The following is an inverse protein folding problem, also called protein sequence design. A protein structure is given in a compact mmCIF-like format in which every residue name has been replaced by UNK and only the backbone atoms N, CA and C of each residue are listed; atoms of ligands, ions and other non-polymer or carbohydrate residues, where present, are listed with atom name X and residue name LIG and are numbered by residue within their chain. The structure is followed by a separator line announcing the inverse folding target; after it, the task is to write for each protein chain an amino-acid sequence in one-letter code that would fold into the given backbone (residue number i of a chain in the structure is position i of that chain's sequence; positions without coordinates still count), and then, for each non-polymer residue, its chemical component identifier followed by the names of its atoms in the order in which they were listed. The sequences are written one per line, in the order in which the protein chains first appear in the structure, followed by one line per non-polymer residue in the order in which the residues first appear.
data_IF_839473834666
#
_entry.id   IF_839473834666
#
_cell.length_a   1.000
_cell.length_b   1.000
_cell.length_c   1.000
_cell.angle_alpha   90.00
_cell.angle_beta   90.00
_cell.angle_gamma   90.00
#
_symmetry.space_group_name_H-M   'P 1'
#
loop_
_entity.id
_entity.type
_entity.pdbx_description
1 polymer ?
#
# COMPACT_ATOMS: atom_id res chain seq x y z
N UNK A 1 18.36 -9.41 4.03
CA UNK A 1 16.67 -10.35 3.41
C UNK A 1 15.91 -9.89 4.20
N UNK A 2 14.88 -8.86 4.38
CA UNK A 2 13.93 -8.26 5.16
C UNK A 2 12.88 -9.69 5.14
N UNK A 3 12.57 -10.21 6.74
CA UNK A 3 11.77 -10.76 6.88
C UNK A 3 10.47 -9.93 6.79
N UNK A 4 9.70 -10.98 5.78
CA UNK A 4 8.11 -10.51 5.47
C UNK A 4 7.47 -10.80 6.65
N UNK A 5 7.09 -9.31 7.40
CA UNK A 5 6.23 -9.44 8.30
C UNK A 5 4.44 -9.57 7.56
N UNK A 6 3.89 -10.67 8.50
CA UNK A 6 2.05 -10.49 8.22
C UNK A 6 1.36 -10.43 9.42
N UNK A 7 0.69 -10.00 8.75
CA UNK A 7 -0.81 -9.51 9.89
C UNK A 7 -0.95 -10.75 11.05
N UNK A 8 -0.85 -10.47 11.80
CA UNK A 8 -0.68 -11.39 12.80
C UNK A 8 -2.82 -11.68 13.39
N UNK A 9 -3.40 -12.95 13.28
CA UNK A 9 -4.78 -13.06 13.48
C UNK A 9 -4.62 -14.97 13.20
N UNK A 10 -5.81 -15.52 13.98
CA UNK A 10 -5.65 -17.07 13.79
C UNK A 10 -7.07 -17.20 13.95
N UNK A 11 -7.16 -18.38 15.08
CA UNK A 11 -8.40 -19.52 15.18
C UNK A 11 -9.20 -18.27 15.75
N UNK A 12 -8.72 -17.67 16.91
CA UNK A 12 -9.40 -16.79 17.94
C UNK A 12 -10.86 -15.97 16.74
N UNK A 13 -9.87 -15.43 15.81
CA UNK A 13 -10.74 -14.46 15.18
C UNK A 13 -11.09 -14.85 13.86
N UNK A 14 -11.02 -16.02 13.75
CA UNK A 14 -11.70 -16.63 12.46
C UNK A 14 -13.17 -16.82 13.06
N UNK A 15 -13.13 -17.73 13.94
CA UNK A 15 -14.07 -18.38 14.67
C UNK A 15 -14.98 -17.47 14.87
N UNK A 16 -14.47 -16.31 15.81
CA UNK A 16 -15.31 -14.95 16.19
C UNK A 16 -16.06 -14.81 15.05
N UNK A 17 -15.77 -14.27 13.64
CA UNK A 17 -16.57 -14.16 12.61
C UNK A 17 -17.39 -15.05 12.07
N UNK A 18 -16.53 -16.27 11.99
CA UNK A 18 -17.78 -17.03 11.50
C UNK A 18 -19.07 -17.59 12.03
N UNK A 19 -18.83 -17.03 13.41
CA UNK A 19 -20.00 -17.44 14.67
C UNK A 19 -20.95 -16.14 14.45
N UNK A 20 -20.65 -15.25 13.99
CA UNK A 20 -21.24 -13.64 14.11
C UNK A 20 -22.16 -14.24 12.55
N UNK A 21 -21.45 -14.15 11.27
CA UNK A 21 -22.00 -13.88 9.70
C UNK A 21 -21.55 -15.69 9.17
N UNK A 22 -23.00 -16.63 9.18
CA UNK A 22 -23.00 -17.81 8.28
C UNK A 22 -22.28 -17.77 7.05
N UNK A 23 -22.46 -16.83 6.15
CA UNK A 23 -21.86 -16.67 4.82
C UNK A 23 -20.68 -16.29 4.94
N UNK A 24 -19.95 -15.58 5.81
CA UNK A 24 -18.96 -14.67 5.83
C UNK A 24 -17.98 -16.74 6.80
N UNK A 25 -18.35 -17.04 7.62
CA UNK A 25 -18.29 -18.24 8.01
C UNK A 25 -17.87 -19.34 6.74
N UNK A 26 -18.86 -19.52 5.89
CA UNK A 26 -18.36 -20.43 4.75
C UNK A 26 -17.54 -19.93 4.32
N UNK A 27 -17.04 -18.50 3.49
CA UNK A 27 -16.36 -18.30 2.93
C UNK A 27 -14.78 -18.52 3.48
N UNK A 28 -14.42 -18.63 4.82
CA UNK A 28 -13.62 -18.36 5.94
C UNK A 28 -13.22 -19.65 5.63
N UNK A 29 -13.92 -20.68 5.84
CA UNK A 29 -13.62 -22.09 5.79
C UNK A 29 -13.08 -22.58 4.19
N UNK A 30 -14.01 -22.03 3.05
CA UNK A 30 -13.40 -22.28 1.76
C UNK A 30 -12.19 -21.45 1.54
N UNK A 31 -12.05 -20.50 1.60
CA UNK A 31 -10.44 -20.08 1.33
C UNK A 31 -9.38 -20.14 2.34
N UNK A 32 -9.55 -20.93 3.66
CA UNK A 32 -8.44 -20.80 4.93
C UNK A 32 -7.95 -19.45 5.32
N UNK A 33 -7.16 -19.66 5.85
CA UNK A 33 -5.69 -18.54 6.25
C UNK A 33 -5.18 -17.94 5.04
N UNK A 34 -4.94 -16.48 5.17
CA UNK A 34 -4.91 -15.60 4.27
C UNK A 34 -3.49 -14.89 4.81
N UNK A 35 -2.34 -15.17 4.69
CA UNK A 35 -0.86 -14.40 4.72
C UNK A 35 -1.17 -13.06 3.84
N UNK A 36 -1.77 -12.04 4.74
CA UNK A 36 -1.67 -10.59 4.17
C UNK A 36 -0.28 -9.85 4.46
N UNK A 37 0.62 -9.63 3.76
CA UNK A 37 1.93 -8.83 4.46
C UNK A 37 1.92 -7.21 4.32
N UNK A 38 2.73 -7.08 5.80
CA UNK A 38 2.41 -5.33 6.13
C UNK A 38 4.07 -4.77 5.56
N UNK A 39 3.46 -3.58 5.26
CA UNK A 39 4.54 -2.72 5.11
C UNK A 39 4.77 -1.95 6.24
N UNK A 40 5.96 -1.88 7.05
CA UNK A 40 6.16 -1.62 8.11
C UNK A 40 7.06 0.05 7.93
N UNK A 41 6.82 0.65 6.64
CA UNK A 41 7.24 1.66 6.39
C UNK A 41 5.91 2.23 6.04
N UNK A 42 5.61 3.04 7.22
CA UNK A 42 4.03 4.00 7.02
C UNK A 42 4.02 5.01 5.61
N UNK A 43 5.27 5.79 5.76
CA UNK A 43 5.30 6.70 4.26
C UNK A 43 5.22 5.71 2.95
N UNK A 44 5.96 5.03 2.93
CA UNK A 44 6.07 3.76 1.80
C UNK A 44 4.38 3.34 1.57
N UNK A 45 3.45 3.01 2.35
CA UNK A 45 2.48 2.25 2.42
C UNK A 45 1.78 3.14 2.11
N UNK A 46 1.75 4.74 3.02
CA UNK A 46 0.77 5.75 2.28
C UNK A 46 1.25 5.91 0.67
N UNK A 47 2.30 6.01 0.62
CA UNK A 47 2.56 6.12 -1.40
C UNK A 47 1.95 4.88 -1.37
N UNK A 48 2.00 3.46 -1.60
CA UNK A 48 1.35 2.81 -1.98
C UNK A 48 0.06 2.88 -2.31
N UNK A 49 -0.92 3.26 -1.34
CA UNK A 49 -2.23 3.34 -1.36
C UNK A 49 -2.54 4.64 -2.27
N UNK A 50 -2.02 5.49 -1.85
CA UNK A 50 -2.38 6.68 -3.06
C UNK A 50 -2.00 6.34 -4.53
N UNK A 51 -1.18 5.42 -4.96
CA UNK A 51 -0.81 5.57 -6.61
C UNK A 51 -1.77 3.84 -6.99
N UNK A 52 -2.48 3.40 -5.83
CA UNK A 52 -3.16 2.24 -6.15
C UNK A 52 -4.82 2.55 -6.10
N UNK A 53 -4.91 4.06 -5.88
CA UNK A 53 -6.63 4.80 -5.66
C UNK A 53 -7.04 4.64 -7.04
N UNK A 54 -8.42 4.00 -7.56
CA UNK A 54 -9.56 4.43 -8.81
C UNK A 54 -8.57 3.84 -10.00
N UNK A 55 -7.81 2.57 -9.74
CA UNK A 55 -6.85 2.23 -10.85
C UNK A 55 -7.05 0.27 -10.39
N UNK A 56 -6.83 -0.26 -11.44
CA UNK A 56 -7.07 -1.92 -11.21
C UNK A 56 -5.52 -2.20 -10.59
N UNK A 57 -5.79 -3.60 -10.28
CA UNK A 57 -4.21 -4.18 -9.27
C UNK A 57 -3.04 -4.10 -10.30
N UNK A 58 -3.32 -4.14 -11.81
CA UNK A 58 -2.12 -4.35 -12.60
C UNK A 58 -1.75 -3.27 -13.18
N UNK A 59 -2.53 -2.26 -13.46
CA UNK A 59 -2.34 -0.84 -13.33
C UNK A 59 -1.56 -0.01 -12.26
N UNK A 60 -1.73 -0.77 -11.05
CA UNK A 60 -1.00 -0.35 -9.54
C UNK A 60 0.37 -0.74 -9.50
N UNK A 61 0.16 -2.23 -9.99
CA UNK A 61 1.29 -2.73 -9.94
C UNK A 61 2.78 -2.15 -11.01
N UNK A 62 1.75 -1.97 -12.02
CA UNK A 62 2.66 -1.09 -13.19
C UNK A 62 3.44 0.21 -12.79
N UNK A 63 2.74 1.10 -12.45
CA UNK A 63 2.96 2.52 -11.37
C UNK A 63 4.11 1.88 -9.64
N UNK A 64 3.62 1.42 -9.20
CA UNK A 64 4.46 1.19 -7.90
C UNK A 64 5.80 0.56 -8.21
N UNK A 65 5.99 -0.10 -9.73
CA UNK A 65 7.19 -1.17 -9.97
C UNK A 65 8.16 0.33 -10.22
N UNK A 66 7.57 1.05 -11.36
CA UNK A 66 7.72 2.33 -11.87
C UNK A 66 8.39 3.28 -11.33
N UNK A 67 7.92 3.45 -9.54
CA UNK A 67 7.71 4.55 -8.54
C UNK A 67 9.27 3.95 -7.80
N UNK A 68 9.04 2.67 -7.33
CA UNK A 68 10.14 2.28 -6.98
C UNK A 68 11.59 1.84 -7.39
N UNK A 69 11.50 2.24 -9.22
CA UNK A 69 12.75 1.45 -9.57
C UNK A 69 13.56 3.03 -9.56
N UNK A 70 12.83 4.08 -9.96
CA UNK A 70 13.10 5.47 -10.26
C UNK A 70 13.41 6.50 -8.75
N UNK A 71 12.76 6.07 -8.25
CA UNK A 71 12.61 7.07 -6.84
C UNK A 71 13.20 6.45 -5.11
N UNK A 72 13.05 5.09 -5.83
CA UNK A 72 14.06 4.09 -4.30
C UNK A 72 15.64 4.90 -3.74
N UNK A 73 15.48 4.93 -2.08
CA UNK A 73 14.76 4.84 -1.36
C UNK A 73 13.30 6.23 -1.32
N UNK A 74 12.31 5.81 -1.17
CA UNK A 74 11.09 6.67 -0.86
C UNK A 74 10.70 6.91 0.41
N UNK A 75 11.91 8.21 0.68
CA UNK A 75 11.98 8.67 1.84
C UNK A 75 10.74 9.85 1.97
N UNK A 76 10.44 10.49 2.99
CA UNK A 76 9.63 11.69 2.93
C UNK A 76 10.86 13.08 2.10
N UNK A 77 11.75 12.77 2.65
CA UNK A 77 12.94 13.90 2.04
C UNK A 77 13.04 13.73 1.07
N UNK A 78 13.66 12.54 0.15
CA UNK A 78 13.73 12.42 -0.91
C UNK A 78 12.71 12.56 -1.73
N UNK A 79 11.21 12.18 -1.62
CA UNK A 79 10.39 12.47 -2.36
C UNK A 79 9.67 13.97 -2.05
N UNK A 80 10.33 14.78 -1.52
CA UNK A 80 9.90 15.89 -0.90
C UNK A 80 10.88 16.76 -2.38
N UNK A 81 11.72 16.10 -2.83
CA UNK A 81 13.08 16.79 -3.83
C UNK A 81 11.95 16.63 -5.15
N UNK A 82 11.66 16.22 -5.06
CA UNK A 82 11.66 15.43 -6.90
C UNK A 82 10.59 16.21 -6.92
N UNK A 83 10.19 16.37 -8.54
CA UNK A 83 9.22 16.90 -9.55
C UNK A 83 7.94 16.24 -9.22
N UNK A 84 6.68 17.03 -9.38
CA UNK A 84 5.50 16.78 -8.97
C UNK A 84 5.24 16.08 -10.13
N UNK A 85 5.73 16.74 -11.72
CA UNK A 85 5.78 16.10 -13.05
C UNK A 85 6.50 15.00 -13.08
N UNK A 86 7.86 14.52 -12.58
CA UNK A 86 8.33 13.22 -12.50
C UNK A 86 7.91 12.13 -11.51
N UNK A 87 6.95 12.45 -10.54
CA UNK A 87 5.95 11.95 -10.06
C UNK A 87 4.96 11.48 -11.13
N UNK A 88 4.63 11.87 -11.55
CA UNK A 88 3.28 11.73 -12.38
C UNK A 88 3.74 11.28 -13.65
N UNK A 89 5.07 11.31 -14.43
CA UNK A 89 5.41 10.69 -15.48
C UNK A 89 5.02 9.03 -15.05
N UNK A 90 5.31 8.18 -14.16
CA UNK A 90 5.26 7.33 -13.47
C UNK A 90 3.77 6.32 -13.38
N UNK A 91 2.67 7.41 -13.99
CA UNK A 91 1.69 6.90 -14.73
C UNK A 91 0.57 6.83 -13.66
N UNK A 92 0.37 7.96 -12.29
CA UNK A 92 -0.26 8.57 -11.61
C UNK A 92 -0.97 10.29 -12.13
N UNK A 93 -1.85 10.72 -11.67
CA UNK A 93 -2.52 12.14 -11.61
C UNK A 93 -2.15 13.04 -10.98
N UNK A 94 -2.24 14.13 -11.93
CA UNK A 94 -1.59 15.40 -10.84
C UNK A 94 -1.79 15.46 -9.37
N UNK A 95 -3.05 15.32 -9.60
CA UNK A 95 -3.75 14.96 -8.23
C UNK A 95 -3.00 14.67 -7.08
N UNK A 96 -2.53 13.06 -7.59
CA UNK A 96 -2.02 12.32 -6.94
C UNK A 96 -0.69 12.51 -6.47
N UNK A 97 0.15 13.08 -7.05
CA UNK A 97 1.59 13.89 -7.45
C UNK A 97 1.75 14.99 -6.45
N UNK A 98 0.85 15.67 -6.45
CA UNK A 98 0.38 16.83 -5.46
C UNK A 98 0.56 16.29 -3.92
N UNK A 99 -0.33 15.79 -4.14
CA UNK A 99 -0.86 15.05 -2.42
C UNK A 99 0.38 14.19 -1.95
N UNK A 100 1.10 13.30 -2.82
CA UNK A 100 2.88 12.76 -2.58
C UNK A 100 3.61 13.60 -1.86
N UNK A 101 3.84 14.87 -2.71
CA UNK A 101 4.66 16.09 -2.16
C UNK A 101 4.09 16.66 -1.04
N UNK A 102 2.98 16.78 -0.95
CA UNK A 102 2.36 17.84 0.69
C UNK A 102 2.25 16.90 1.71
N UNK A 103 2.20 15.27 1.20
CA UNK A 103 2.48 14.34 2.67
C UNK A 103 3.77 14.03 2.56
N UNK A 104 4.76 14.11 1.94
CA UNK A 104 6.46 14.07 2.10
C UNK A 104 6.69 15.65 2.76
N UNK A 105 6.34 16.29 2.40
CA UNK A 105 6.52 18.28 3.06
C UNK A 105 6.19 18.24 4.05
N UNK A 106 5.37 17.60 4.99
CA UNK A 106 4.30 17.36 6.18
C UNK A 106 5.38 16.39 6.97
N UNK A 107 5.44 15.44 6.73
CA UNK A 107 7.00 14.53 7.56
C UNK A 107 8.10 14.51 7.66
N UNK A 108 8.62 15.70 6.79
CA UNK A 108 10.13 16.19 6.37
C UNK A 108 10.14 17.59 7.68
N UNK A 109 9.40 18.06 7.59
CA UNK A 109 9.09 18.63 8.86
C UNK A 109 9.15 18.61 10.36
#
# INVERSE_FOLDING_TARGET
MSSQIFFPYGKKETDYLASKDPVLGEVIRRVGHISRPVNTDLFEALLNAVTGQQISSKAHATVWRRMKERFSPLTPGHICLIPAEELQSCGITMKKANYIKEAAARIAD
#
